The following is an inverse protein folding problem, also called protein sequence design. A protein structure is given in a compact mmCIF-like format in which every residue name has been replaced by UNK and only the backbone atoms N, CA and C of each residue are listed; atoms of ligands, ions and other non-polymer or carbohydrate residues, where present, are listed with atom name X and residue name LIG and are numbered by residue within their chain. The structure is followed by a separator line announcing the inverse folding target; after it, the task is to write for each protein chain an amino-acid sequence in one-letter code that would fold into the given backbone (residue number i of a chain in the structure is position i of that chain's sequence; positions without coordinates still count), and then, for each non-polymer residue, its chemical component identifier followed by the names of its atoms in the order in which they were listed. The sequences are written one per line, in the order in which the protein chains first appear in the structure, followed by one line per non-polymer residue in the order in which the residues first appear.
data_IF_461958928074
#
_entry.id   IF_461958928074
#
_cell.length_a   1.000
_cell.length_b   1.000
_cell.length_c   1.000
_cell.angle_alpha   90.00
_cell.angle_beta   90.00
_cell.angle_gamma   90.00
#
_symmetry.space_group_name_H-M   'P 1'
#
loop_
_entity.id
_entity.type
_entity.pdbx_description
1 polymer ?
#
# COMPACT_ATOMS: atom_id res chain seq x y z
N UNK A 1 4.97 -6.01 -5.18
CA UNK A 1 5.01 -5.59 -3.92
C UNK A 1 3.76 -6.15 -2.90
N UNK A 2 3.98 -6.87 -1.87
CA UNK A 2 3.09 -7.02 -1.13
C UNK A 2 3.58 -5.85 0.60
N UNK A 3 2.54 -5.28 1.04
CA UNK A 3 3.40 -4.13 2.29
C UNK A 3 2.29 -3.73 3.12
N UNK A 4 2.54 -3.02 3.73
CA UNK A 4 1.44 -2.84 4.91
C UNK A 4 0.72 -1.32 4.47
N UNK A 5 -0.47 -1.49 4.36
CA UNK A 5 -1.81 -0.54 4.32
C UNK A 5 -1.75 0.61 5.37
N UNK A 6 -0.45 1.14 5.11
CA UNK A 6 -0.27 2.83 5.22
C UNK A 6 0.57 3.81 4.80
N UNK A 7 0.88 4.71 5.48
CA UNK A 7 2.20 5.85 5.05
C UNK A 7 3.44 5.03 4.47
N UNK A 8 3.67 4.38 5.42
CA UNK A 8 4.95 4.01 5.28
C UNK A 8 5.25 3.26 4.31
N UNK A 9 4.55 1.92 4.11
CA UNK A 9 4.36 1.17 3.11
C UNK A 9 4.13 1.64 1.77
N UNK A 10 3.50 2.67 1.66
CA UNK A 10 3.57 3.12 0.18
C UNK A 10 4.81 3.91 0.04
N UNK A 11 5.33 4.60 1.49
CA UNK A 11 7.05 4.88 0.70
C UNK A 11 8.12 4.32 0.75
N UNK A 12 7.80 2.81 0.89
CA UNK A 12 8.97 1.58 0.97
C UNK A 12 8.62 1.56 -0.61
N UNK A 13 7.54 1.32 -1.21
CA UNK A 13 7.08 1.19 -2.44
C UNK A 13 7.19 1.88 -3.23
N UNK A 14 7.17 3.21 -3.06
CA UNK A 14 7.59 4.43 -3.73
C UNK A 14 9.34 4.32 -4.18
N UNK A 15 10.36 3.93 -2.43
CA UNK A 15 11.73 3.49 -2.90
C UNK A 15 11.73 2.51 -3.81
N UNK A 16 11.80 1.57 -3.62
CA UNK A 16 11.68 0.23 -4.63
C UNK A 16 11.43 0.94 -5.84
N UNK A 17 10.49 1.65 -6.14
CA UNK A 17 9.93 1.87 -7.28
C UNK A 17 10.62 2.98 -8.08
N UNK A 18 10.79 4.02 -7.61
CA UNK A 18 11.56 5.35 -8.44
C UNK A 18 13.13 5.09 -7.85
N UNK A 19 13.73 4.47 -6.29
CA UNK A 19 14.62 4.98 -5.51
C UNK A 19 14.35 5.98 -4.81
N UNK A 20 15.85 6.07 -3.98
CA UNK A 20 15.25 6.99 -2.80
C UNK A 20 16.02 8.63 -3.36
N UNK A 21 15.07 9.32 -2.90
CA UNK A 21 15.29 11.08 -3.57
C UNK A 21 16.42 11.60 -3.07
N UNK A 22 16.83 11.50 -1.79
CA UNK A 22 18.04 11.40 -1.37
C UNK A 22 19.20 11.19 -2.10
N UNK A 23 19.15 10.02 -2.36
CA UNK A 23 20.37 9.44 -3.00
C UNK A 23 20.38 9.01 -4.72
N UNK A 24 19.96 10.19 -5.48
CA UNK A 24 19.02 10.34 -6.98
C UNK A 24 20.00 9.76 -7.70
N UNK A 25 21.74 9.65 -7.32
CA UNK A 25 22.68 9.66 -7.87
C UNK A 25 23.19 7.86 -7.74
N UNK A 26 22.76 7.22 -7.22
CA UNK A 26 22.83 5.67 -6.91
C UNK A 26 21.07 4.92 -7.63
N UNK A 27 20.24 6.17 -7.57
CA UNK A 27 19.03 5.35 -7.85
C UNK A 27 18.17 5.16 -8.77
N UNK A 28 19.28 5.10 -10.08
CA UNK A 28 18.83 4.73 -11.70
C UNK A 28 19.29 3.09 -11.63
N UNK A 29 20.50 2.61 -11.05
CA UNK A 29 20.62 0.99 -10.87
C UNK A 29 19.95 0.35 -10.09
N UNK A 30 19.55 0.69 -8.88
CA UNK A 30 18.81 0.56 -8.07
C UNK A 30 17.50 0.42 -7.70
N UNK A 31 16.31 1.38 -8.62
CA UNK A 31 15.19 1.36 -8.93
C UNK A 31 14.49 0.46 -9.55
N UNK A 32 13.29 -0.35 -9.69
CA UNK A 32 12.46 -0.92 -10.24
C UNK A 32 11.29 -0.23 -10.99
N UNK A 33 11.72 -0.03 -11.94
CA UNK A 33 10.47 0.95 -12.38
C UNK A 33 9.26 0.18 -13.16
N UNK A 34 9.84 -1.01 -13.14
CA UNK A 34 8.49 -2.13 -13.46
C UNK A 34 7.66 -2.46 -12.14
N UNK A 35 7.96 -2.48 -10.91
CA UNK A 35 7.48 -2.99 -9.41
C UNK A 35 6.05 -2.37 -9.67
N UNK A 36 5.01 -3.27 -8.99
CA UNK A 36 3.69 -2.84 -8.96
C UNK A 36 3.45 -3.07 -7.33
N UNK A 37 1.96 -2.23 -7.06
CA UNK A 37 1.89 -2.60 -5.71
C UNK A 37 0.92 -3.59 -5.99
N UNK A 38 0.74 -4.43 -5.23
CA UNK A 38 -0.36 -5.55 -4.67
C UNK A 38 -1.17 -5.53 -3.80
N UNK A 39 -0.93 -5.35 -2.76
CA UNK A 39 -1.60 -4.54 -1.73
C UNK A 39 -0.97 -4.86 -0.60
N UNK A 40 -1.15 -4.57 0.53
CA UNK A 40 -2.40 -4.55 1.23
C UNK A 40 -2.94 -3.16 1.01
N UNK A 41 -4.61 -3.18 0.05
CA UNK A 41 -5.15 -1.63 -0.01
C UNK A 41 -5.97 -1.70 0.84
N UNK A 42 -6.30 -0.16 0.40
CA UNK A 42 -7.60 -0.21 1.52
C UNK A 42 -8.88 -0.43 1.58
N UNK A 43 -9.19 -1.15 0.43
CA UNK A 43 -10.37 -1.54 -0.16
C UNK A 43 -10.33 -2.98 0.41
N UNK A 44 -9.18 -3.29 0.95
CA UNK A 44 -8.82 -5.22 1.17
C UNK A 44 -9.93 -4.93 2.64
N UNK A 45 -9.75 -4.15 3.41
CA UNK A 45 -10.42 -3.94 4.46
C UNK A 45 -12.03 -4.94 4.22
N UNK A 46 -12.77 -4.26 3.39
CA UNK A 46 -14.23 -4.96 2.87
C UNK A 46 -13.94 -6.12 1.69
N UNK A 47 -13.09 -6.17 1.39
CA UNK A 47 -12.46 -7.24 0.13
C UNK A 47 -12.47 -8.54 0.61
N UNK A 48 -11.48 -8.56 1.95
CA UNK A 48 -11.40 -9.39 3.07
C UNK A 48 -12.14 -9.95 3.98
N UNK A 49 -13.05 -9.36 3.69
CA UNK A 49 -14.14 -9.46 5.31
C UNK A 49 -13.74 -9.61 6.57
N UNK A 50 -12.54 -8.33 6.67
CA UNK A 50 -11.86 -8.27 7.63
C UNK A 50 -12.24 -7.61 8.86
N UNK A 51 -12.09 -7.96 10.22
CA UNK A 51 -12.79 -8.00 11.54
C UNK A 51 -12.67 -6.42 11.94
N UNK A 52 -13.24 -5.63 12.66
CA UNK A 52 -12.49 -4.59 13.10
C UNK A 52 -11.34 -5.04 14.23
N UNK A 53 -10.91 -5.97 14.99
CA UNK A 53 -10.09 -6.30 15.42
C UNK A 53 -8.38 -5.70 15.19
N UNK A 54 -8.89 -5.76 13.59
CA UNK A 54 -7.48 -5.84 13.01
C UNK A 54 -7.22 -4.09 12.62
N UNK A 55 -7.70 -3.41 12.58
CA UNK A 55 -7.75 -1.89 12.36
C UNK A 55 -7.06 -1.68 13.38
N UNK A 56 -6.03 -0.20 13.00
CA UNK A 56 -5.78 0.38 13.62
C UNK A 56 -5.57 1.70 13.97
N UNK A 57 -6.64 2.57 14.35
CA UNK A 57 -6.20 4.02 13.66
C UNK A 57 -5.12 4.42 13.33
N UNK A 58 -5.47 5.52 12.35
CA UNK A 58 -4.58 6.57 11.88
C UNK A 58 -4.05 7.67 13.32
N UNK A 59 -3.16 7.96 13.41
CA UNK A 59 -3.15 9.04 14.06
C UNK A 59 -2.55 10.16 13.01
N UNK A 60 -2.28 11.31 13.79
CA UNK A 60 -2.01 12.84 13.31
C UNK A 60 -0.60 12.70 12.31
N UNK A 61 0.13 12.00 12.44
CA UNK A 61 1.40 11.45 11.79
C UNK A 61 1.54 10.85 10.56
N UNK A 62 0.54 9.64 10.92
CA UNK A 62 0.02 8.92 9.80
C UNK A 62 -0.43 9.86 8.61
N UNK A 63 -1.50 10.29 9.03
CA UNK A 63 -2.37 11.71 8.05
C UNK A 63 -1.81 12.22 7.34
N UNK A 64 -1.16 13.38 8.08
CA UNK A 64 0.27 13.99 7.86
C UNK A 64 0.86 13.62 7.00
N UNK A 65 1.75 12.43 6.62
CA UNK A 65 2.45 11.68 5.84
C UNK A 65 1.67 10.88 4.82
N UNK A 66 0.19 10.32 4.67
CA UNK A 66 -0.46 10.11 3.70
C UNK A 66 -0.87 11.61 2.49
N UNK A 67 -0.67 12.50 3.12
CA UNK A 67 -0.82 13.51 2.44
C UNK A 67 -0.04 14.20 1.87
N UNK A 68 1.09 14.32 2.52
CA UNK A 68 2.70 14.29 2.04
C UNK A 68 2.71 13.34 0.84
N UNK A 69 2.63 12.24 0.96
CA UNK A 69 2.78 10.88 -0.19
C UNK A 69 2.19 11.21 -0.85
N UNK A 70 0.77 11.34 -1.18
CA UNK A 70 -0.35 12.18 -2.20
C UNK A 70 0.30 12.81 -3.16
N UNK A 71 1.09 14.28 -2.66
CA UNK A 71 1.75 15.46 -3.66
C UNK A 71 2.91 14.70 -4.02
N UNK A 72 3.44 13.29 -3.38
CA UNK A 72 5.11 13.30 -4.46
C UNK A 72 4.59 13.05 -6.13
N UNK A 73 5.87 13.69 -6.61
CA UNK A 73 5.09 13.87 -8.05
C UNK A 73 5.14 12.41 -9.13
N UNK A 74 5.20 11.44 -8.46
CA UNK A 74 4.60 9.69 -9.32
C UNK A 74 3.64 9.38 -8.30
N UNK A 75 2.91 9.38 -7.47
CA UNK A 75 1.81 9.82 -6.89
C UNK A 75 0.62 10.73 -7.01
N UNK A 76 1.01 12.12 -7.36
CA UNK A 76 0.24 13.27 -7.50
C UNK A 76 -0.65 13.24 -8.83
N UNK A 77 0.21 12.53 -9.91
CA UNK A 77 -1.28 12.51 -11.03
C UNK A 77 -1.62 11.47 -11.46
N UNK A 78 -1.24 9.67 -10.16
CA UNK A 78 -1.70 9.41 -10.75
C UNK A 78 -2.99 8.62 -9.78
N UNK A 79 -4.55 8.92 -10.92
CA UNK A 79 -5.72 8.43 -10.24
C UNK A 79 -6.36 7.74 -9.21
N UNK A 80 -5.18 5.99 -9.48
CA UNK A 80 -5.72 4.83 -8.90
C UNK A 80 -5.09 5.00 -7.16
N UNK A 81 -3.80 6.27 -7.27
CA UNK A 81 -3.04 6.34 -5.87
C UNK A 81 -4.15 7.27 -5.20
N UNK A 82 -4.28 8.45 -5.86
CA UNK A 82 -4.96 9.60 -5.05
C UNK A 82 -6.12 8.73 -4.48
N UNK A 83 -7.14 7.82 -5.42
CA UNK A 83 -7.75 7.03 -4.82
C UNK A 83 -7.64 5.86 -3.76
N UNK A 84 -6.62 5.44 -3.56
CA UNK A 84 -6.29 4.64 -2.24
C UNK A 84 -5.91 5.43 -1.27
N UNK A 85 -5.09 6.47 -1.84
CA UNK A 85 -5.01 7.16 -0.32
C UNK A 85 -6.37 8.30 -0.31
N UNK A 86 -6.95 8.71 -0.60
CA UNK A 86 -8.46 9.17 -0.32
C UNK A 86 -8.94 8.48 0.76
N UNK A 87 -9.36 6.71 -0.08
CA UNK A 87 -9.78 6.37 0.57
C UNK A 87 -9.09 5.67 1.87
N UNK A 88 -7.85 5.20 2.09
CA UNK A 88 -7.46 5.08 3.56
C UNK A 88 -7.91 6.33 4.38
N UNK A 89 -7.82 7.82 4.30
CA UNK A 89 -7.86 8.48 4.95
C UNK A 89 -9.12 9.00 5.46
N UNK A 90 -10.39 8.65 4.25
CA UNK A 90 -11.62 8.30 4.42
C UNK A 90 -11.91 7.35 5.29
N UNK A 91 -11.48 5.91 5.39
CA UNK A 91 -11.60 5.00 6.38
C UNK A 91 -10.82 5.15 7.97
N UNK A 92 -10.08 6.50 8.00
CA UNK A 92 -9.50 6.40 9.26
C UNK A 92 -8.53 5.78 9.91
N UNK A 93 -8.38 4.25 9.14
CA UNK A 93 -7.48 3.05 9.93
C UNK A 93 -6.25 2.78 8.56
N UNK A 94 -5.07 2.12 9.24
CA UNK A 94 -4.56 1.38 8.88
C UNK A 94 -4.20 0.07 9.32
N UNK A 95 -3.80 -1.18 8.28
CA UNK A 95 -4.07 -2.26 8.52
C UNK A 95 -2.86 -2.59 7.93
N UNK A 96 -2.29 -3.86 9.16
CA UNK A 96 -0.61 -4.80 8.70
C UNK A 96 -0.92 -5.75 7.89
N UNK A 97 -0.04 -6.14 7.51
CA UNK A 97 -0.28 -7.15 6.28
C UNK A 97 -0.79 -8.86 7.35
N UNK A 98 -0.17 -8.11 7.91
CA UNK A 98 -0.76 -10.06 9.21
C UNK A 98 -2.14 -9.86 9.63
N UNK A 99 -2.97 -8.36 9.50
CA UNK A 99 -4.93 -8.33 9.20
C UNK A 99 -4.92 -9.70 8.25
N UNK A 100 -4.63 -10.19 7.87
CA UNK A 100 -4.66 -10.97 6.70
C UNK A 100 -4.68 -12.39 7.07
N UNK A 101 -3.74 -12.86 8.04
CA UNK A 101 -3.49 -14.07 8.88
C UNK A 101 -4.78 -14.57 10.09
N UNK A 102 -5.33 -13.17 10.43
CA UNK A 102 -6.99 -12.85 11.22
C UNK A 102 -7.93 -13.94 10.54
N UNK A 103 -7.65 -14.37 9.15
CA UNK A 103 -8.83 -14.76 8.50
C UNK A 103 -8.21 -16.80 8.19
N UNK A 104 -7.54 -16.69 8.29
CA UNK A 104 -5.90 -18.05 8.18
C UNK A 104 -4.88 -17.99 8.18
N UNK A 105 -4.39 -18.86 8.37
CA UNK A 105 -2.61 -18.55 8.65
C UNK A 105 -1.92 -18.90 6.94
N UNK A 106 -2.77 -19.65 6.51
CA UNK A 106 -2.50 -20.02 4.97
C UNK A 106 -3.03 -18.56 4.31
N UNK A 107 -4.27 -17.95 4.54
CA UNK A 107 -4.91 -16.96 3.63
C UNK A 107 -3.95 -16.48 2.97
N UNK A 108 -2.97 -15.84 3.41
CA UNK A 108 -2.20 -14.99 2.46
C UNK A 108 -1.73 -15.50 0.74
N UNK A 109 -0.98 -16.68 1.47
CA UNK A 109 -0.46 -17.33 0.39
C UNK A 109 -1.02 -18.46 -0.40
N UNK A 110 -2.40 -19.00 -0.44
CA UNK A 110 -3.48 -19.61 -0.71
C UNK A 110 -4.65 -18.88 -1.28
N UNK A 111 -4.90 -18.08 -0.92
CA UNK A 111 -6.06 -17.08 -1.60
C UNK A 111 -5.65 -15.88 -1.76
N UNK A 112 -4.63 -14.81 -1.04
CA UNK A 112 -5.16 -13.32 -1.18
C UNK A 112 -4.25 -13.16 -2.47
N UNK A 113 -3.04 -13.41 -2.25
CA UNK A 113 -1.89 -13.34 -3.55
C UNK A 113 -2.39 -14.06 -5.02
N UNK A 114 -2.44 -14.99 -4.67
CA UNK A 114 -3.30 -15.89 -6.06
C UNK A 114 -3.92 -15.01 -6.76
N UNK A 115 -5.11 -14.64 -5.72
CA UNK A 115 -6.60 -14.16 -6.45
C UNK A 115 -6.34 -12.91 -7.33
N UNK A 116 -5.28 -12.07 -6.20
CA UNK A 116 -4.74 -10.65 -6.85
C UNK A 116 -3.34 -10.63 -8.19
N UNK A 117 -2.78 -11.67 -8.24
CA UNK A 117 -2.37 -11.97 -9.48
C UNK A 117 -3.31 -12.22 -10.50
N UNK A 118 -4.21 -13.23 -10.26
CA UNK A 118 -5.13 -13.37 -11.40
C UNK A 118 -5.94 -12.27 -12.02
N UNK A 119 -6.34 -11.54 -10.67
CA UNK A 119 -7.33 -10.52 -11.07
C UNK A 119 -6.22 -9.09 -11.95
N UNK A 120 -4.70 -9.64 -11.78
CA UNK A 120 -4.18 -8.46 -12.65
C UNK A 120 -4.20 -6.92 -12.32
N UNK A 121 -5.11 -6.38 -11.65
CA UNK A 121 -5.19 -5.36 -10.79
C UNK A 121 -4.34 -4.62 -9.76
N UNK A 122 -3.02 -3.69 -10.31
CA UNK A 122 -2.29 -3.26 -9.23
C UNK A 122 -2.19 -1.74 -9.34
N UNK A 123 -1.60 -1.06 -8.30
CA UNK A 123 -1.17 -0.02 -8.48
C UNK A 123 0.45 0.43 -8.83
N UNK A 124 0.57 1.38 -9.21
CA UNK A 124 1.75 1.82 -10.09
C UNK A 124 2.80 2.85 -9.62
#
# INVERSE_FOLDING_TARGET
CLLDNDPWGYYIYSVIKQGSINLAYESRRMAIPAARFLGLRSNDYERCQLTPSVQIKLNDQDIKRARQIAQYPWFANKKPWQKELDLMLKNGFKLEVEALISKDVSYVTEEYVPARLEEGNFLD
#
